data_IF_203937121678
#
_entry.id   IF_203937121678
#
_cell.length_a   1.000
_cell.length_b   1.000
_cell.length_c   1.000
_cell.angle_alpha   90.00
_cell.angle_beta   90.00
_cell.angle_gamma   90.00
#
_symmetry.space_group_name_H-M   'P 1'
#
loop_
_entity.id
_entity.type
_entity.pdbx_description
1 polymer ?
#
# COMPACT_ATOMS: atom_id res chain seq x y z
N UNK A 1 -14.24 8.55 14.14
CA UNK A 1 -14.76 8.24 12.23
C UNK A 1 -13.11 7.36 12.30
N UNK A 2 -13.38 6.07 11.71
CA UNK A 2 -11.56 5.78 11.31
C UNK A 2 -12.02 6.22 9.65
N UNK A 3 -11.69 7.08 9.55
CA UNK A 3 -11.71 7.78 7.76
C UNK A 3 -10.48 7.36 7.40
N UNK A 4 -10.53 6.31 7.49
CA UNK A 4 -8.88 5.58 6.69
C UNK A 4 -9.34 4.71 6.12
N UNK A 5 -8.56 4.75 4.52
CA UNK A 5 -9.13 3.66 3.71
C UNK A 5 -7.74 2.54 4.25
N UNK A 6 -8.37 0.81 3.93
CA UNK A 6 -7.52 0.12 4.28
C UNK A 6 -7.39 -0.79 2.88
N UNK A 7 -6.15 -1.00 2.43
CA UNK A 7 -6.13 -1.98 1.46
C UNK A 7 -5.35 -3.23 2.20
N UNK A 8 -5.70 -4.31 1.23
CA UNK A 8 -5.20 -5.62 1.35
C UNK A 8 -3.62 -6.05 1.08
N UNK A 9 -2.74 -5.87 2.22
CA UNK A 9 -1.38 -6.54 1.58
C UNK A 9 -0.54 -7.45 2.03
N UNK A 10 0.03 -8.47 1.56
CA UNK A 10 0.81 -9.40 2.10
C UNK A 10 2.16 -8.97 1.80
N UNK A 11 3.24 -9.91 2.40
CA UNK A 11 4.64 -9.44 2.92
C UNK A 11 5.40 -8.85 1.67
N UNK A 12 4.40 -9.04 0.31
CA UNK A 12 5.35 -8.26 -1.16
C UNK A 12 4.88 -7.25 -1.26
N UNK A 13 3.75 -6.67 -0.96
CA UNK A 13 3.22 -5.34 -1.15
C UNK A 13 3.66 -4.57 0.51
N UNK A 14 3.89 -4.97 1.66
CA UNK A 14 3.77 -4.59 3.20
C UNK A 14 4.64 -3.55 3.04
N UNK A 15 6.22 -3.93 2.53
CA UNK A 15 7.01 -2.72 2.32
C UNK A 15 7.37 -1.47 1.49
N UNK A 16 6.43 -1.49 0.70
CA UNK A 16 5.67 -0.29 0.09
C UNK A 16 4.54 0.58 1.17
N UNK A 17 3.55 -0.14 1.85
CA UNK A 17 2.97 0.33 2.61
C UNK A 17 3.98 1.47 3.78
N UNK A 18 4.86 0.61 4.37
CA UNK A 18 5.85 0.90 5.55
C UNK A 18 6.94 1.94 4.77
N UNK A 19 7.35 2.24 3.88
CA UNK A 19 7.79 3.37 3.19
C UNK A 19 7.19 4.63 2.96
N UNK A 20 6.03 4.47 2.52
CA UNK A 20 5.08 5.29 2.73
C UNK A 20 4.35 6.29 4.08
N UNK A 21 5.01 5.29 5.09
CA UNK A 21 4.72 5.36 6.71
C UNK A 21 2.93 5.36 6.87
N UNK A 22 2.65 4.07 6.02
CA UNK A 22 0.97 3.67 6.65
C UNK A 22 1.21 2.56 7.59
N UNK A 23 0.40 2.04 8.32
CA UNK A 23 0.16 1.43 9.31
C UNK A 23 -0.67 0.18 9.01
N UNK A 24 -0.40 -0.93 9.68
CA UNK A 24 -0.97 -1.97 9.84
C UNK A 24 -2.35 -1.73 10.81
N UNK A 25 -3.33 -2.27 10.36
CA UNK A 25 -4.92 -2.27 10.65
C UNK A 25 -4.94 -2.85 11.95
N UNK A 26 -4.86 -2.01 13.08
CA UNK A 26 -5.35 -2.68 14.51
C UNK A 26 -6.49 -1.85 14.85
N UNK A 27 -8.02 -3.41 14.59
CA UNK A 27 -9.17 -2.94 15.37
C UNK A 27 -9.31 -2.38 16.57
N UNK A 28 -8.62 -3.52 17.28
CA UNK A 28 -8.68 -3.38 18.66
C UNK A 28 -7.44 -3.45 19.23
N UNK A 29 -6.76 -2.69 20.39
CA UNK A 29 -5.81 -2.23 21.15
C UNK A 29 -4.63 -3.99 21.05
N UNK A 30 -3.88 -4.11 20.60
CA UNK A 30 -2.98 -5.46 20.81
C UNK A 30 -3.39 -6.50 19.60
N UNK A 31 -4.40 -5.72 18.85
CA UNK A 31 -4.95 -6.84 17.62
C UNK A 31 -4.44 -6.15 16.37
N UNK A 32 -3.23 -6.85 15.90
CA UNK A 32 -2.94 -6.00 14.55
C UNK A 32 -3.12 -7.44 13.50
N UNK A 33 -3.81 -6.81 12.32
CA UNK A 33 -4.06 -7.64 11.37
C UNK A 33 -2.98 -7.25 10.60
N UNK A 34 -2.21 -8.37 9.72
CA UNK A 34 -1.18 -8.23 9.31
C UNK A 34 -1.56 -8.21 7.65
N UNK A 35 -3.03 -8.56 7.52
CA UNK A 35 -3.39 -8.44 6.00
C UNK A 35 -3.73 -7.08 5.41
N UNK A 36 -4.16 -5.91 6.60
CA UNK A 36 -4.68 -4.77 5.74
C UNK A 36 -3.95 -3.77 6.40
N UNK A 37 -3.78 -2.73 5.78
CA UNK A 37 -2.98 -1.41 5.89
C UNK A 37 -3.31 -0.06 5.48
N UNK A 38 -3.38 0.76 6.37
CA UNK A 38 -3.93 1.99 5.75
C UNK A 38 -2.98 2.78 4.49
N UNK A 39 -4.12 3.59 3.67
CA UNK A 39 -3.45 4.02 2.43
C UNK A 39 -3.06 5.50 3.07
N UNK A 40 -1.73 6.10 2.68
CA UNK A 40 -1.63 7.33 3.34
C UNK A 40 -2.31 8.47 2.41
N UNK A 41 -3.25 9.66 2.93
CA UNK A 41 -3.32 10.03 2.27
C UNK A 41 -2.51 11.06 0.83
N UNK A 42 -1.64 11.04 0.66
CA UNK A 42 -0.79 11.45 -0.21
C UNK A 42 -1.03 10.35 -1.12
N UNK A 43 -1.52 9.08 -1.28
CA UNK A 43 -1.15 8.36 -2.37
C UNK A 43 -3.18 8.33 -2.29
N UNK A 44 -4.28 8.52 -1.64
CA UNK A 44 -5.68 9.04 -1.59
C UNK A 44 -5.57 9.94 -2.28
N UNK A 45 -4.68 10.80 -2.28
CA UNK A 45 -5.14 12.41 -3.25
C UNK A 45 -4.59 12.29 -4.90
N UNK A 46 -3.73 10.97 -4.97
CA UNK A 46 -3.43 10.86 -6.14
C UNK A 46 -4.05 9.69 -7.12
N UNK A 47 -4.77 9.62 -7.40
CA UNK A 47 -5.90 8.59 -8.71
C UNK A 47 -5.04 7.31 -9.35
N UNK A 48 -4.03 8.16 -9.42
CA UNK A 48 -3.13 6.96 -10.30
C UNK A 48 -1.83 6.29 -9.41
N UNK A 49 -1.96 6.34 -8.39
CA UNK A 49 -1.58 5.56 -6.91
C UNK A 49 -2.00 4.97 -6.40
N UNK A 50 -3.34 5.41 -6.18
CA UNK A 50 -4.22 4.47 -5.50
C UNK A 50 -4.66 3.51 -6.33
N UNK A 51 -4.99 4.15 -7.98
CA UNK A 51 -5.47 2.46 -8.54
C UNK A 51 -3.84 1.45 -8.44
N UNK A 52 -3.27 2.08 -8.95
CA UNK A 52 -2.05 1.04 -8.42
C UNK A 52 -1.80 -0.04 -7.65
N UNK A 53 -2.28 0.65 -6.24
CA UNK A 53 -2.27 -0.30 -4.94
C UNK A 53 -3.66 -1.22 -4.77
N UNK A 54 -4.62 -0.68 -5.60
CA UNK A 54 -5.73 -1.32 -5.29
C UNK A 54 -5.79 -2.56 -6.20
N UNK A 55 -5.18 -2.08 -7.69
CA UNK A 55 -4.79 -3.57 -8.82
C UNK A 55 -3.84 -4.44 -7.92
N UNK A 56 -2.90 -3.60 -7.12
CA UNK A 56 -1.80 -4.95 -6.02
C UNK A 56 -2.33 -5.40 -5.42
N UNK A 57 -3.49 -5.09 -4.55
CA UNK A 57 -4.69 -5.23 -3.37
C UNK A 57 -5.27 -6.65 -4.20
N UNK A 58 -6.10 -6.34 -5.17
CA UNK A 58 -6.69 -7.38 -5.82
C UNK A 58 -5.94 -8.26 -5.98
N UNK A 59 -4.86 -8.45 -6.92
CA UNK A 59 -4.13 -9.88 -7.28
C UNK A 59 -3.48 -10.33 -6.50
N UNK A 60 -3.79 -9.64 -5.00
CA UNK A 60 -3.06 -10.44 -3.68
C UNK A 60 -4.26 -11.39 -3.33
N UNK A 61 -5.16 -10.55 -3.01
CA UNK A 61 -6.88 -11.19 -2.85
C UNK A 61 -7.36 -12.38 -3.74
N UNK A 62 -6.37 -12.16 -4.71
CA UNK A 62 -7.25 -12.87 -5.95
C UNK A 62 -6.53 -14.28 -6.05
N UNK A 63 -5.27 -14.38 -5.23
CA UNK A 63 -4.37 -15.58 -5.37
C UNK A 63 -4.25 -16.17 -4.26
N UNK A 64 -5.09 -16.97 -3.52
CA UNK A 64 -4.56 -17.08 -2.11
C UNK A 64 -3.45 -17.87 -1.76
N UNK A 65 -3.25 -18.53 -3.07
CA UNK A 65 -2.28 -19.88 -2.81
C UNK A 65 -1.22 -19.75 -3.22
N UNK A 66 -0.55 -18.60 -3.98
CA UNK A 66 0.98 -18.67 -4.29
C UNK A 66 1.69 -16.81 -3.76
N UNK A 67 2.26 -17.63 -2.78
CA UNK A 67 3.72 -16.80 -1.98
C UNK A 67 4.26 -15.85 -3.50
N UNK A 68 3.76 -15.18 -4.17
CA UNK A 68 4.42 -15.16 -5.40
C UNK A 68 5.73 -14.61 -5.26
N UNK A 69 6.57 -15.53 -5.60
CA UNK A 69 7.73 -14.91 -6.35
C UNK A 69 7.92 -14.34 -7.46
N UNK A 70 8.25 -12.69 -7.00
CA UNK A 70 9.08 -11.57 -7.07
C UNK A 70 7.47 -11.52 -8.82
N UNK A 71 6.84 -10.14 -8.32
CA UNK A 71 6.48 -9.12 -8.84
C UNK A 71 6.54 -8.05 -8.34
N UNK A 72 8.48 -7.35 -8.78
CA UNK A 72 8.20 -6.87 -10.28
C UNK A 72 8.05 -5.71 -10.03
N UNK A 73 9.21 -4.74 -9.59
CA UNK A 73 9.11 -3.37 -9.32
C UNK A 73 9.28 -2.34 -10.85
N UNK A 74 8.04 -2.09 -10.59
CA UNK A 74 8.01 -1.09 -12.03
C UNK A 74 8.87 0.07 -11.51
N UNK A 75 9.74 0.11 -12.41
CA UNK A 75 10.33 1.27 -12.62
C UNK A 75 9.54 1.97 -13.44
N UNK A 76 9.19 3.48 -12.11
CA UNK A 76 9.29 5.08 -12.87
C UNK A 76 9.89 6.10 -12.04
N UNK A 77 10.96 6.23 -11.60
CA UNK A 77 11.25 8.09 -12.26
C UNK A 77 9.83 8.89 -11.67
N UNK A 78 10.12 9.24 -10.16
CA UNK A 78 9.94 10.95 -10.33
C UNK A 78 11.63 11.67 -10.01
N UNK A 79 11.89 11.75 -11.44
CA UNK A 79 13.08 12.96 -11.98
C UNK A 79 12.33 14.25 -11.20
N UNK A 80 13.07 14.85 -10.65
CA UNK A 80 13.38 16.35 -10.16
C UNK A 80 12.32 16.58 -10.45
N UNK A 81 11.99 18.31 -9.57
CA UNK A 81 12.08 19.73 -9.32
C UNK A 81 11.18 20.18 -8.73
N UNK A 82 10.96 21.44 -7.82
CA UNK A 82 11.79 22.68 -7.85
C UNK A 82 11.85 23.14 -6.80
N UNK A 83 12.85 23.80 -6.48
CA UNK A 83 13.44 25.02 -5.39
C UNK A 83 12.58 25.41 -4.83
N UNK A 84 12.72 25.81 -3.23
CA UNK A 84 12.66 27.57 -2.69
C UNK A 84 13.99 27.61 -1.60
N UNK A 85 14.56 28.62 -2.29
CA UNK A 85 15.59 29.80 -1.78
C UNK A 85 16.36 29.78 -0.97
#
# INVERSE_FOLDING_TARGET
DDDELYLKADDKNRPRFEQAGSHAFEPWEGHVMNGYWAVPADVLEDPAELAEWSQHAIQIAGNPGRKSRGSGGTKNKQVKRKSKR
#
